data_IF_898679221358
#
_entry.id   IF_898679221358
#
_cell.length_a   1.000
_cell.length_b   1.000
_cell.length_c   1.000
_cell.angle_alpha   90.00
_cell.angle_beta   90.00
_cell.angle_gamma   90.00
#
_symmetry.space_group_name_H-M   'P 1'
#
loop_
_entity.id
_entity.type
_entity.pdbx_description
1 polymer ?
#
# COMPACT_ATOMS: atom_id res chain seq x y z
N UNK A 1 11.08 -1.34 -26.80
CA UNK A 1 10.15 -2.93 -27.61
C UNK A 1 9.24 -2.75 -27.53
N UNK A 2 8.42 -3.25 -26.11
CA UNK A 2 7.14 -3.30 -25.35
C UNK A 2 6.35 -2.14 -25.24
N UNK A 3 7.07 -1.09 -24.87
CA UNK A 3 5.97 0.47 -25.38
C UNK A 3 5.94 0.71 -26.43
N UNK A 4 7.00 0.56 -27.52
CA UNK A 4 7.00 1.04 -28.53
C UNK A 4 5.42 0.32 -29.47
N UNK A 5 4.99 -1.29 -29.26
CA UNK A 5 4.59 -1.54 -29.82
C UNK A 5 2.88 -1.61 -29.27
N UNK A 6 2.83 -0.68 -28.21
CA UNK A 6 1.09 -0.12 -27.84
C UNK A 6 0.91 1.04 -28.76
N UNK A 7 2.02 1.67 -29.72
CA UNK A 7 1.97 2.98 -30.26
C UNK A 7 1.21 3.02 -31.42
N UNK A 8 0.86 1.16 -32.39
CA UNK A 8 0.13 0.77 -33.16
C UNK A 8 -1.26 0.88 -32.94
N UNK A 9 -1.47 0.73 -31.63
CA UNK A 9 -3.08 0.49 -31.64
C UNK A 9 -3.63 2.20 -30.74
N UNK A 10 -3.58 2.93 -31.59
CA UNK A 10 -4.64 4.33 -31.18
C UNK A 10 -6.05 3.81 -31.20
N UNK A 11 -6.12 2.27 -30.64
CA UNK A 11 -7.64 2.03 -30.62
C UNK A 11 -8.74 2.79 -29.73
N UNK A 12 -9.64 3.57 -30.50
CA UNK A 12 -10.69 4.31 -30.15
C UNK A 12 -11.66 3.49 -28.97
N UNK A 13 -11.30 3.46 -27.76
CA UNK A 13 -11.61 2.55 -26.67
C UNK A 13 -10.57 2.60 -25.23
N UNK A 14 -11.34 2.15 -23.99
CA UNK A 14 -10.89 1.91 -22.98
C UNK A 14 -9.28 1.25 -22.95
N UNK A 15 -8.52 1.77 -22.75
CA UNK A 15 -7.68 1.37 -22.42
C UNK A 15 -6.76 0.63 -21.30
N UNK A 16 -5.17 0.53 -20.86
CA UNK A 16 -4.72 0.18 -19.49
C UNK A 16 -4.55 1.57 -18.76
N UNK A 17 -3.74 2.69 -19.24
CA UNK A 17 -4.09 3.98 -18.89
C UNK A 17 -4.83 4.50 -18.60
N UNK A 18 -6.26 4.84 -19.44
CA UNK A 18 -7.66 4.84 -19.10
C UNK A 18 -8.40 4.53 -18.11
N UNK A 19 -8.21 3.23 -17.86
CA UNK A 19 -9.01 2.73 -17.07
C UNK A 19 -8.77 2.22 -15.37
N UNK A 20 -7.79 3.67 -15.00
CA UNK A 20 -7.32 4.01 -13.60
C UNK A 20 -8.59 4.10 -13.12
N UNK A 21 -8.68 3.91 -11.74
CA UNK A 21 -10.17 4.66 -10.87
C UNK A 21 -9.16 6.11 -10.50
N UNK A 22 -10.28 7.04 -10.05
CA UNK A 22 -10.04 7.89 -9.42
C UNK A 22 -9.75 7.98 -7.87
N UNK A 23 -9.40 8.92 -7.31
CA UNK A 23 -8.90 9.10 -5.96
C UNK A 23 -10.56 8.71 -4.61
N UNK A 24 -9.69 8.02 -3.45
CA UNK A 24 -10.78 7.53 -2.78
C UNK A 24 -11.72 8.84 -2.52
N UNK A 25 -12.78 8.63 -1.96
CA UNK A 25 -13.38 9.36 -1.58
C UNK A 25 -13.79 9.70 -0.40
N UNK A 26 -13.58 8.34 0.20
CA UNK A 26 -13.48 8.22 1.93
C UNK A 26 -12.14 8.30 2.43
N UNK A 27 -12.46 8.66 4.11
CA UNK A 27 -10.68 8.69 4.56
C UNK A 27 -10.20 7.00 4.91
N UNK A 28 -8.99 7.33 5.07
CA UNK A 28 -8.20 5.82 5.10
C UNK A 28 -8.56 5.65 6.38
N UNK A 29 -8.41 4.10 6.88
CA UNK A 29 -9.00 3.21 7.75
C UNK A 29 -7.79 2.87 8.50
N UNK A 30 -7.23 3.47 9.88
CA UNK A 30 -5.66 2.52 10.14
C UNK A 30 -5.90 1.27 10.89
N UNK A 31 -5.72 0.42 9.91
CA UNK A 31 -5.59 -1.28 10.60
C UNK A 31 -4.05 -1.57 10.67
N UNK A 32 -4.04 -2.43 11.99
CA UNK A 32 -2.74 -2.91 12.02
C UNK A 32 -2.17 -4.25 10.85
N UNK A 33 -0.84 -3.78 10.88
CA UNK A 33 -0.11 -4.49 9.75
C UNK A 33 -0.09 -6.05 9.66
N UNK A 34 -0.01 -6.43 11.51
CA UNK A 34 0.29 -7.81 11.74
C UNK A 34 -0.93 -8.54 11.69
N UNK A 35 -2.57 -8.02 11.65
CA UNK A 35 -3.64 -8.61 12.17
C UNK A 35 -4.71 -8.15 11.59
N UNK A 36 -4.64 -6.96 11.02
CA UNK A 36 -5.76 -6.18 9.99
C UNK A 36 -6.90 -5.57 11.23
N UNK A 37 -6.63 -5.80 12.36
CA UNK A 37 -7.66 -5.05 13.08
C UNK A 37 -7.16 -3.67 13.42
N UNK A 38 -8.15 -2.81 13.82
CA UNK A 38 -7.89 -1.50 13.90
C UNK A 38 -6.83 -0.51 14.44
N UNK A 39 -6.25 0.16 14.32
CA UNK A 39 -4.57 0.30 14.61
C UNK A 39 -4.50 1.78 15.27
N UNK A 40 -4.88 1.94 16.91
CA UNK A 40 -4.08 3.56 17.10
C UNK A 40 -3.02 3.82 17.15
N UNK A 41 -1.78 3.05 17.35
CA UNK A 41 -0.86 3.14 17.55
C UNK A 41 0.37 3.80 15.81
N UNK A 42 1.47 3.43 16.27
CA UNK A 42 2.03 3.93 14.66
C UNK A 42 3.48 3.64 14.97
N UNK A 43 4.41 2.56 14.25
CA UNK A 43 5.81 2.35 14.79
C UNK A 43 6.77 3.70 14.54
N UNK A 44 7.50 4.14 14.94
CA UNK A 44 8.38 5.35 15.16
C UNK A 44 9.55 4.68 14.29
N UNK A 45 9.91 3.74 13.61
CA UNK A 45 11.16 3.67 12.86
C UNK A 45 10.33 3.67 11.25
N UNK A 46 9.17 2.88 11.13
CA UNK A 46 8.80 3.06 9.44
C UNK A 46 7.75 3.27 9.50
N UNK A 47 6.68 4.05 10.43
CA UNK A 47 5.61 3.91 10.14
C UNK A 47 4.23 3.24 9.68
N UNK A 48 4.63 2.07 9.98
CA UNK A 48 3.77 1.12 10.01
C UNK A 48 2.99 0.57 11.20
N UNK A 49 1.50 0.19 11.00
CA UNK A 49 0.55 0.78 12.19
C UNK A 49 0.20 -0.86 13.12
N UNK A 50 0.22 -0.68 14.15
CA UNK A 50 0.14 -2.08 15.23
C UNK A 50 -1.04 -2.17 15.94
N UNK A 51 -1.69 -2.90 16.70
CA UNK A 51 -3.07 -2.68 17.87
C UNK A 51 -2.76 -2.96 19.32
N UNK A 52 -1.53 -3.40 19.55
CA UNK A 52 -1.04 -3.64 20.75
C UNK A 52 0.34 -3.77 20.45
N UNK A 53 0.93 -3.84 22.30
CA UNK A 53 2.19 -4.00 22.29
C UNK A 53 2.79 -5.30 21.62
N UNK A 54 2.01 -6.96 21.76
CA UNK A 54 2.44 -8.11 21.09
C UNK A 54 2.32 -8.18 19.58
N UNK A 55 1.65 -6.84 18.60
CA UNK A 55 1.57 -6.78 17.20
C UNK A 55 2.81 -5.82 17.12
N UNK A 56 3.29 -5.30 18.33
CA UNK A 56 4.76 -4.57 18.19
C UNK A 56 6.08 -5.52 17.80
N UNK A 57 5.83 -6.61 19.00
CA UNK A 57 6.95 -6.98 18.77
C UNK A 57 6.97 -8.03 17.99
N UNK A 58 6.19 -8.71 17.32
CA UNK A 58 6.16 -9.44 15.90
C UNK A 58 6.41 -8.30 14.36
N UNK A 59 5.73 -7.11 14.83
CA UNK A 59 6.20 -6.09 13.83
C UNK A 59 7.55 -6.18 13.90
N UNK A 60 8.62 -5.67 14.81
CA UNK A 60 9.81 -5.71 15.26
C UNK A 60 10.99 -6.90 14.87
N UNK A 61 10.17 -7.69 14.59
CA UNK A 61 11.32 -8.78 14.28
C UNK A 61 10.68 -9.16 12.83
N UNK A 62 9.54 -9.19 12.13
CA UNK A 62 9.33 -9.64 10.64
C UNK A 62 9.33 -8.61 10.10
N UNK A 63 8.90 -7.30 10.53
CA UNK A 63 7.71 -6.60 9.17
C UNK A 63 8.29 -4.69 9.19
N UNK A 64 9.30 -4.92 10.36
CA UNK A 64 9.98 -3.51 10.20
C UNK A 64 10.82 -3.10 9.68
N UNK A 65 10.63 -2.45 8.82
CA UNK A 65 11.22 -1.45 7.54
C UNK A 65 12.44 -0.78 7.87
N UNK A 66 13.22 -0.72 9.04
CA UNK A 66 13.90 0.01 10.27
C UNK A 66 15.32 0.20 8.89
N UNK A 67 15.43 -1.00 8.21
CA UNK A 67 16.95 -1.15 7.52
C UNK A 67 16.33 -0.93 5.73
N UNK A 68 15.53 -0.76 5.44
CA UNK A 68 14.56 -0.93 3.83
C UNK A 68 15.31 0.76 3.41
N UNK A 69 16.36 1.35 2.99
CA UNK A 69 16.30 2.26 1.94
C UNK A 69 15.61 2.43 0.56
#
# INVERSE_FOLDING_TARGET
ALLEEQNLSVAEGPNYLTACAGPPSRPQRPFCAVCGFPSPYTCVSCGARYCTVRCLGTHQETRCLKWTV
#
